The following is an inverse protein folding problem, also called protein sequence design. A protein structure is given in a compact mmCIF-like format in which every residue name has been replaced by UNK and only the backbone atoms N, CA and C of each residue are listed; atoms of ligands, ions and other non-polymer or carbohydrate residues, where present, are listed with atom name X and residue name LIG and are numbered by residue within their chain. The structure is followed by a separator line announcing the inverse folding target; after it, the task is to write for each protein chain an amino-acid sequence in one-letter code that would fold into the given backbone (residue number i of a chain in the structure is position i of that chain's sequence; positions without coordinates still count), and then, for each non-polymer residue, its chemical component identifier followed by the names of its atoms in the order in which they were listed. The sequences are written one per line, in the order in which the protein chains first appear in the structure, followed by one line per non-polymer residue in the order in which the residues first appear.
data_IF_189020280931
#
_entry.id   IF_189020280931
#
_cell.length_a   1.000
_cell.length_b   1.000
_cell.length_c   1.000
_cell.angle_alpha   90.00
_cell.angle_beta   90.00
_cell.angle_gamma   90.00
#
_symmetry.space_group_name_H-M   'P 1'
#
loop_
_entity.id
_entity.type
_entity.pdbx_description
1 polymer ?
#
# COMPACT_ATOMS: atom_id res chain seq x y z
N UNK A 1 6.49 -71.02 -34.72
CA UNK A 1 7.14 -70.84 -35.80
C UNK A 1 8.63 -70.36 -35.62
N UNK A 2 9.61 -71.35 -35.92
CA UNK A 2 10.84 -71.03 -36.29
C UNK A 2 11.95 -70.20 -34.97
N UNK A 3 12.18 -71.03 -34.40
CA UNK A 3 13.69 -71.86 -34.01
C UNK A 3 15.09 -71.13 -34.17
N UNK A 4 16.18 -71.30 -33.55
CA UNK A 4 17.15 -71.25 -33.43
C UNK A 4 18.05 -69.35 -33.73
N UNK A 5 18.97 -69.26 -32.83
CA UNK A 5 20.48 -70.14 -32.49
C UNK A 5 21.26 -69.10 -31.57
N UNK A 6 22.38 -69.73 -30.30
CA UNK A 6 24.00 -69.92 -30.38
C UNK A 6 24.41 -68.83 -30.23
N UNK A 7 25.33 -68.82 -29.01
CA UNK A 7 26.53 -67.87 -28.70
C UNK A 7 27.93 -68.21 -29.65
N UNK A 8 28.98 -67.26 -29.12
CA UNK A 8 29.30 -66.12 -29.57
C UNK A 8 30.81 -66.32 -29.81
N UNK A 9 31.96 -64.65 -30.44
CA UNK A 9 32.95 -64.87 -29.64
C UNK A 9 33.57 -63.67 -29.02
N UNK A 10 34.58 -62.75 -28.25
CA UNK A 10 35.57 -63.55 -27.92
C UNK A 10 36.37 -62.54 -26.55
N UNK A 11 37.42 -63.05 -26.30
CA UNK A 11 38.45 -62.33 -25.82
C UNK A 11 39.04 -60.98 -26.48
N UNK A 12 39.25 -59.90 -25.82
CA UNK A 12 40.60 -59.56 -25.25
C UNK A 12 41.22 -58.23 -24.92
N UNK A 13 42.34 -58.03 -23.52
CA UNK A 13 42.17 -56.73 -23.52
C UNK A 13 41.71 -55.38 -22.51
N UNK A 14 42.05 -55.47 -20.97
CA UNK A 14 43.45 -55.30 -20.46
C UNK A 14 43.12 -53.61 -20.57
N UNK A 15 43.38 -53.02 -19.43
CA UNK A 15 44.27 -51.97 -18.74
C UNK A 15 42.97 -50.52 -18.97
N UNK A 16 42.44 -50.22 -17.60
CA UNK A 16 42.82 -48.73 -16.58
C UNK A 16 41.84 -48.47 -15.77
N UNK A 17 42.57 -48.49 -14.30
CA UNK A 17 41.69 -47.97 -13.50
C UNK A 17 42.04 -46.36 -13.27
N UNK A 18 41.12 -45.70 -13.89
CA UNK A 18 40.83 -44.33 -13.31
C UNK A 18 40.46 -43.89 -12.62
N UNK A 19 40.87 -43.58 -10.80
CA UNK A 19 40.88 -43.00 -9.73
C UNK A 19 39.84 -41.74 -10.06
N UNK A 20 38.91 -41.14 -10.13
CA UNK A 20 37.72 -40.10 -10.57
C UNK A 20 38.29 -39.78 -8.60
N UNK A 21 39.04 -38.66 -8.87
CA UNK A 21 39.39 -37.29 -7.47
C UNK A 21 37.99 -36.86 -7.28
N UNK A 22 37.70 -36.71 -6.48
CA UNK A 22 35.93 -36.01 -6.14
C UNK A 22 36.94 -34.38 -6.14
N UNK A 23 36.36 -33.45 -6.56
CA UNK A 23 36.84 -32.11 -5.99
C UNK A 23 35.93 -31.48 -4.75
N UNK A 24 36.79 -31.49 -3.84
CA UNK A 24 35.31 -30.92 -2.51
C UNK A 24 35.98 -29.24 -2.89
N UNK A 25 34.59 -29.11 -3.46
CA UNK A 25 34.19 -27.62 -2.78
C UNK A 25 33.17 -27.01 -3.71
N UNK A 26 32.27 -26.47 -2.62
CA UNK A 26 30.96 -25.42 -2.58
C UNK A 26 30.59 -24.83 -1.59
N UNK A 27 31.52 -24.35 -0.83
CA UNK A 27 30.36 -24.00 0.93
C UNK A 27 31.69 -22.38 1.34
N UNK A 28 31.38 -21.45 0.10
CA UNK A 28 32.02 -20.32 0.58
C UNK A 28 31.11 -19.05 0.14
N UNK A 29 29.88 -18.73 0.65
CA UNK A 29 28.99 -17.31 0.51
C UNK A 29 28.70 -16.76 1.73
N UNK A 30 28.72 -17.91 2.69
CA UNK A 30 28.17 -17.18 4.09
C UNK A 30 29.02 -16.27 4.38
N UNK A 31 29.81 -16.58 4.76
CA UNK A 31 31.12 -15.72 5.20
C UNK A 31 30.76 -14.01 5.02
N UNK A 32 31.21 -13.68 3.65
CA UNK A 32 30.71 -12.14 3.31
C UNK A 32 29.80 -11.86 3.56
N UNK A 33 28.80 -11.96 3.81
CA UNK A 33 27.36 -11.68 4.14
C UNK A 33 27.59 -11.35 5.97
N UNK A 34 27.85 -12.48 6.53
CA UNK A 34 27.80 -12.10 8.42
C UNK A 34 28.68 -11.11 8.50
N UNK A 35 30.39 -10.92 7.89
CA UNK A 35 30.92 -9.78 8.07
C UNK A 35 30.38 -8.51 7.99
N UNK A 36 30.01 -8.08 6.17
CA UNK A 36 28.78 -6.96 6.09
C UNK A 36 28.29 -6.42 6.79
N UNK A 37 26.83 -7.50 7.73
CA UNK A 37 26.16 -7.49 8.11
C UNK A 37 26.45 -6.86 10.07
N UNK A 38 28.05 -7.65 9.82
CA UNK A 38 28.01 -7.18 11.68
C UNK A 38 28.94 -5.19 11.06
N UNK A 39 29.77 -5.09 9.91
CA UNK A 39 30.48 -3.84 10.02
C UNK A 39 28.86 -2.61 9.84
N UNK A 40 27.62 -3.12 9.43
CA UNK A 40 26.72 -2.26 9.08
C UNK A 40 26.08 -2.13 10.58
N UNK A 41 26.07 -3.08 11.07
CA UNK A 41 25.45 -2.58 12.77
C UNK A 41 26.44 -2.02 13.61
N UNK A 42 27.60 -1.88 13.45
CA UNK A 42 28.62 -1.17 14.01
C UNK A 42 28.56 0.49 13.91
N UNK A 43 28.35 0.75 12.30
CA UNK A 43 28.35 2.10 12.00
C UNK A 43 27.05 2.16 12.27
N UNK A 44 25.76 1.84 12.53
CA UNK A 44 24.51 2.18 13.05
C UNK A 44 24.77 2.16 14.45
N UNK A 45 25.45 1.38 15.25
CA UNK A 45 25.70 1.73 16.61
C UNK A 45 26.41 3.42 16.62
N UNK A 46 27.63 3.48 15.63
CA UNK A 46 27.73 4.81 15.89
C UNK A 46 27.23 6.03 15.66
N UNK A 47 25.96 5.68 14.58
CA UNK A 47 25.37 6.95 13.96
C UNK A 47 24.56 7.56 15.41
N UNK A 48 24.19 6.36 15.58
CA UNK A 48 22.83 6.06 17.06
C UNK A 48 24.01 6.84 18.44
N UNK A 49 24.69 7.06 18.46
CA UNK A 49 25.87 7.27 19.43
C UNK A 49 26.49 8.87 19.66
N UNK A 50 25.60 9.31 18.51
CA UNK A 50 26.64 11.01 17.99
C UNK A 50 25.23 12.15 18.32
N UNK A 51 24.03 11.63 17.88
CA UNK A 51 23.15 12.31 18.01
C UNK A 51 22.97 13.99 17.18
N UNK A 52 21.98 14.39 17.67
CA UNK A 52 20.64 14.43 17.51
C UNK A 52 20.05 14.03 16.01
N UNK A 53 19.04 12.87 16.11
CA UNK A 53 18.29 13.29 14.73
C UNK A 53 17.73 14.58 14.52
N UNK A 54 18.04 14.80 13.19
CA UNK A 54 17.33 16.25 12.73
C UNK A 54 16.24 16.03 13.35
N UNK A 55 15.48 17.71 14.12
CA UNK A 55 13.99 17.91 14.53
C UNK A 55 12.88 18.23 13.95
N UNK A 56 13.29 18.64 12.19
CA UNK A 56 12.51 18.71 11.29
C UNK A 56 13.03 17.99 10.10
N UNK A 57 12.29 17.32 9.42
CA UNK A 57 12.74 16.93 7.84
C UNK A 57 12.07 17.74 7.22
N UNK A 58 12.85 18.81 6.20
CA UNK A 58 12.69 19.89 5.47
C UNK A 58 13.69 19.82 4.33
N UNK A 59 12.43 19.40 3.04
CA UNK A 59 13.67 19.14 1.95
C UNK A 59 14.01 20.78 1.31
N UNK A 60 14.60 20.82 0.02
CA UNK A 60 15.38 21.57 -0.91
C UNK A 60 14.01 22.65 -1.47
N UNK A 61 12.84 22.36 -1.27
CA UNK A 61 11.99 23.22 -1.39
C UNK A 61 10.73 23.91 -0.06
N UNK A 62 11.70 23.70 0.90
CA UNK A 62 11.31 24.17 2.18
C UNK A 62 9.85 23.47 2.65
N UNK A 63 9.34 22.57 1.69
CA UNK A 63 7.96 21.47 2.45
C UNK A 63 8.93 20.19 3.66
N UNK A 64 8.03 20.57 4.50
CA UNK A 64 8.05 20.07 6.22
C UNK A 64 7.13 18.49 5.98
N UNK A 65 8.03 17.82 5.99
CA UNK A 65 7.29 15.90 5.67
C UNK A 65 7.16 15.58 7.35
N UNK A 66 6.15 15.71 7.36
CA UNK A 66 4.89 15.34 8.82
C UNK A 66 4.33 14.32 8.26
N UNK A 67 4.40 12.75 7.43
CA UNK A 67 3.58 12.08 6.77
C UNK A 67 4.51 11.13 6.53
N UNK A 68 4.33 9.98 7.13
CA UNK A 68 5.41 8.52 6.88
C UNK A 68 4.44 7.50 5.95
N UNK A 69 4.44 6.88 5.05
CA UNK A 69 3.54 6.17 4.32
C UNK A 69 5.00 4.76 4.46
N UNK A 70 4.28 3.56 4.96
CA UNK A 70 5.13 2.26 4.91
C UNK A 70 4.41 1.17 4.50
N UNK A 71 5.33 0.33 3.27
CA UNK A 71 4.72 -0.77 2.28
C UNK A 71 5.21 -1.97 3.46
N UNK A 72 4.39 -2.46 4.14
CA UNK A 72 4.08 -3.32 4.88
C UNK A 72 4.17 -4.94 4.40
N UNK A 73 3.93 -5.16 2.69
CA UNK A 73 3.94 -6.16 1.61
C UNK A 73 3.95 -5.83 0.14
N UNK A 74 4.40 -6.16 -0.10
CA UNK A 74 4.37 -6.46 -2.03
C UNK A 74 2.56 -6.54 -2.22
N UNK A 75 2.65 -7.17 -1.80
CA UNK A 75 1.07 -7.96 -2.30
C UNK A 75 0.34 -7.42 -2.60
N UNK A 76 0.24 -6.83 -4.25
CA UNK A 76 -1.24 -6.02 -4.34
C UNK A 76 -1.82 -6.50 -5.21
N UNK A 77 -2.86 -6.82 -4.86
CA UNK A 77 -3.66 -8.14 -5.48
C UNK A 77 -4.27 -7.18 -6.54
N UNK A 78 -4.62 -5.57 -6.15
CA UNK A 78 -5.39 -4.91 -7.52
C UNK A 78 -4.41 -4.55 -8.46
N UNK A 79 -3.20 -4.55 -8.61
CA UNK A 79 -2.42 -4.19 -9.07
C UNK A 79 -1.31 -4.96 -9.75
N UNK A 80 -1.30 -6.27 -9.44
CA UNK A 80 -0.54 -7.16 -10.40
C UNK A 80 -1.51 -7.47 -10.99
N UNK A 81 -0.53 -7.49 -11.95
CA UNK A 81 -1.15 -8.30 -13.84
C UNK A 81 -1.30 -9.93 -13.42
N UNK A 82 -1.66 -10.08 -14.39
CA UNK A 82 -2.76 -11.38 -14.75
C UNK A 82 -1.38 -12.60 -15.06
N UNK A 83 -0.18 -12.63 -15.31
CA UNK A 83 0.78 -13.30 -15.14
C UNK A 83 1.81 -13.28 -13.81
N UNK A 84 1.30 -12.46 -12.73
CA UNK A 84 1.84 -12.57 -11.27
C UNK A 84 2.82 -11.36 -11.84
N UNK A 85 3.67 -11.62 -10.29
CA UNK A 85 4.75 -10.71 -10.70
C UNK A 85 5.69 -11.41 -9.42
N UNK A 86 7.35 -11.54 -9.51
CA UNK A 86 7.98 -12.27 -9.00
C UNK A 86 8.09 -11.21 -7.28
N UNK A 87 7.66 -12.11 -6.13
CA UNK A 87 7.73 -11.57 -5.11
C UNK A 87 8.82 -11.62 -4.56
N UNK A 88 9.70 -10.66 -4.06
CA UNK A 88 10.68 -10.82 -3.13
C UNK A 88 10.75 -11.95 -1.87
N UNK A 89 11.90 -12.63 -1.45
CA UNK A 89 12.47 -13.37 -0.76
C UNK A 89 11.63 -12.74 0.88
N UNK A 90 11.05 -13.40 1.59
CA UNK A 90 10.72 -13.14 2.55
C UNK A 90 11.95 -12.31 3.43
N UNK A 91 13.29 -12.94 3.52
CA UNK A 91 14.39 -12.42 3.86
C UNK A 91 14.71 -11.12 4.02
N UNK A 92 14.14 -10.19 2.94
CA UNK A 92 13.79 -9.16 2.44
C UNK A 92 12.86 -7.95 2.96
N UNK A 93 12.49 -8.58 3.27
CA UNK A 93 11.16 -7.90 4.15
C UNK A 93 11.55 -7.38 5.23
N UNK A 94 11.05 -5.84 5.52
CA UNK A 94 11.36 -5.68 6.94
C UNK A 94 10.68 -5.98 7.79
N UNK A 95 11.41 -6.24 8.61
CA UNK A 95 11.22 -7.16 10.08
C UNK A 95 10.14 -6.37 11.16
N UNK A 96 9.29 -6.46 12.35
CA UNK A 96 8.63 -5.88 13.05
C UNK A 96 9.18 -4.35 13.57
N UNK A 97 10.31 -5.22 13.72
CA UNK A 97 11.63 -4.39 15.08
C UNK A 97 12.09 -3.19 14.19
N UNK A 98 12.77 -3.72 12.79
CA UNK A 98 12.93 -2.92 11.76
C UNK A 98 11.80 -1.51 11.67
N UNK A 99 10.84 -1.90 11.46
CA UNK A 99 9.73 -0.96 11.42
C UNK A 99 9.41 -0.26 12.27
N UNK A 100 9.50 -0.46 13.37
CA UNK A 100 9.46 0.44 14.49
C UNK A 100 10.80 1.15 15.14
N UNK A 101 11.82 0.46 14.58
CA UNK A 101 12.92 1.22 14.94
C UNK A 101 13.19 2.40 13.65
N UNK A 102 12.76 2.34 12.30
CA UNK A 102 12.46 3.20 11.28
C UNK A 102 11.33 4.30 12.06
N UNK A 103 10.35 4.03 11.79
CA UNK A 103 8.83 4.44 12.70
C UNK A 103 9.79 5.74 13.54
N UNK A 104 9.81 5.00 15.13
CA UNK A 104 10.89 5.83 15.70
C UNK A 104 11.24 6.85 15.82
N UNK A 105 12.86 6.82 15.02
CA UNK A 105 13.51 7.93 14.44
C UNK A 105 12.69 8.93 13.41
N UNK A 106 11.84 8.58 12.66
CA UNK A 106 10.99 9.34 11.84
C UNK A 106 9.67 10.50 12.43
N UNK A 107 9.38 9.80 13.68
CA UNK A 107 8.40 10.44 14.71
C UNK A 107 9.41 11.79 15.25
N UNK A 108 10.72 10.85 15.85
CA UNK A 108 11.67 11.85 16.82
C UNK A 108 12.19 13.31 15.84
N UNK A 109 12.03 12.96 14.09
CA UNK A 109 11.99 14.13 13.26
C UNK A 109 10.98 14.60 12.64
N UNK A 110 9.88 14.77 13.77
CA UNK A 110 8.97 15.39 13.69
C UNK A 110 7.75 15.09 12.80
N UNK A 111 8.01 13.77 12.36
CA UNK A 111 6.57 12.99 11.79
C UNK A 111 5.39 12.36 12.87
N UNK A 112 4.50 13.26 12.36
CA UNK A 112 3.08 13.19 13.27
C UNK A 112 1.95 12.18 12.80
N UNK A 113 2.08 11.82 11.47
CA UNK A 113 1.27 10.96 11.14
C UNK A 113 1.93 9.60 10.21
N UNK A 114 1.18 8.98 10.49
CA UNK A 114 2.03 6.94 9.95
C UNK A 114 0.77 6.63 9.11
N UNK A 115 0.77 6.34 7.82
CA UNK A 115 -0.13 5.51 7.09
C UNK A 115 0.28 3.98 6.79
N UNK A 116 -0.28 3.16 7.22
CA UNK A 116 0.05 1.46 6.95
C UNK A 116 -0.57 1.34 5.70
N UNK A 117 0.51 0.55 4.72
CA UNK A 117 -0.02 0.19 3.65
C UNK A 117 0.67 -0.74 2.73
N UNK A 118 0.91 -1.20 1.32
CA UNK A 118 1.67 -2.32 0.83
C UNK A 118 1.20 -2.63 -0.50
N UNK A 119 0.89 -3.77 -1.14
CA UNK A 119 -0.65 -4.32 -1.24
C UNK A 119 -0.79 -4.71 -0.30
N UNK A 120 -1.92 -5.69 0.29
CA UNK A 120 -3.11 -5.40 1.61
C UNK A 120 -2.41 -5.80 2.69
N UNK A 121 -2.09 -4.79 4.01
CA UNK A 121 -1.58 -4.73 4.84
C UNK A 121 -2.19 -5.65 5.86
N UNK A 122 -3.61 -6.32 5.95
CA UNK A 122 -4.14 -6.93 6.86
C UNK A 122 -3.49 -8.73 7.02
N UNK A 123 -3.02 -8.93 5.62
CA UNK A 123 -2.69 -10.27 5.45
C UNK A 123 -1.15 -10.12 6.21
N UNK A 124 -1.02 -9.41 6.71
CA UNK A 124 0.52 -9.10 7.52
C UNK A 124 0.34 -9.58 8.71
N UNK A 125 0.83 -11.15 9.15
CA UNK A 125 0.99 -11.82 10.34
C UNK A 125 1.65 -10.82 11.75
N UNK A 126 0.70 -10.87 12.68
CA UNK A 126 1.34 -9.29 13.46
C UNK A 126 0.51 -8.38 13.47
N UNK A 127 -0.06 -7.92 12.35
CA UNK A 127 -0.69 -6.87 11.98
C UNK A 127 -1.26 -5.71 13.45
N UNK A 128 -1.89 -6.35 14.24
CA UNK A 128 -2.80 -5.89 15.33
C UNK A 128 -1.66 -5.59 16.13
N UNK A 129 -0.43 -6.16 16.53
CA UNK A 129 0.68 -5.70 17.41
C UNK A 129 1.97 -4.91 16.88
N UNK A 130 1.78 -4.99 15.86
CA UNK A 130 2.77 -4.15 14.89
C UNK A 130 2.12 -2.18 14.79
N UNK A 131 0.66 -2.45 14.92
CA UNK A 131 -0.08 -1.19 15.33
C UNK A 131 0.00 -0.78 16.97
N UNK A 132 0.05 -2.04 18.02
CA UNK A 132 0.04 -1.47 19.18
C UNK A 132 1.46 -0.80 19.05
N UNK A 133 2.29 -1.24 19.05
CA UNK A 133 3.74 -1.24 19.07
C UNK A 133 4.00 0.34 18.34
N UNK A 134 3.31 0.68 17.19
CA UNK A 134 3.41 1.98 16.85
C UNK A 134 2.67 2.84 17.53
N UNK A 135 1.54 2.56 18.39
CA UNK A 135 0.66 3.46 18.76
C UNK A 135 1.20 4.06 20.60
N UNK A 136 2.67 3.15 20.41
CA UNK A 136 3.30 3.77 22.04
C UNK A 136 4.45 5.01 21.26
N UNK A 137 4.46 5.24 20.47
CA UNK A 137 5.17 6.14 19.54
C UNK A 137 4.25 7.80 19.86
N UNK A 138 3.13 7.76 20.39
CA UNK A 138 2.69 9.33 20.37
C UNK A 138 3.28 9.10 21.87
N UNK A 139 4.26 9.09 22.55
CA UNK A 139 5.01 9.87 23.62
C UNK A 139 6.38 10.53 22.97
N UNK A 140 6.25 10.44 21.54
CA UNK A 140 7.02 10.81 20.87
C UNK A 140 6.73 12.04 19.85
N UNK A 141 5.07 11.65 20.00
CA UNK A 141 4.69 13.24 19.21
C UNK A 141 4.27 12.60 17.85
N UNK A 142 3.89 11.12 17.73
CA UNK A 142 2.51 10.63 17.09
C UNK A 142 1.45 11.31 17.15
N UNK A 143 0.38 11.75 16.19
CA UNK A 143 -0.82 11.88 16.66
C UNK A 143 -1.77 10.60 15.78
N UNK A 144 -1.56 10.19 14.82
CA UNK A 144 -2.24 9.70 13.61
C UNK A 144 -1.45 8.25 13.42
N UNK A 145 -2.25 7.37 12.98
CA UNK A 145 -2.57 5.96 12.80
C UNK A 145 -3.14 5.65 11.71
N UNK A 146 -2.83 5.53 10.39
CA UNK A 146 -3.95 5.15 9.54
C UNK A 146 -3.75 3.87 8.68
N UNK A 147 -4.43 3.17 8.38
CA UNK A 147 -4.58 2.14 7.31
C UNK A 147 -4.97 2.05 5.90
N UNK A 148 -4.39 1.59 4.75
CA UNK A 148 -4.86 1.61 3.42
C UNK A 148 -5.58 0.11 3.14
N UNK A 149 -6.83 -0.14 2.95
CA UNK A 149 -6.93 -1.21 2.69
C UNK A 149 -8.11 -1.94 1.52
N UNK A 150 -8.08 -2.99 0.87
CA UNK A 150 -9.19 -3.82 0.38
C UNK A 150 -10.50 -4.26 0.82
N UNK A 151 -10.42 -4.07 2.38
CA UNK A 151 -11.67 -4.93 3.23
C UNK A 151 -11.51 -6.13 3.38
N UNK A 152 -11.50 -6.63 2.08
CA UNK A 152 -12.14 -8.46 2.29
C UNK A 152 -11.91 -8.99 3.66
N UNK A 153 -10.54 -8.93 4.06
CA UNK A 153 -10.02 -9.73 5.70
C UNK A 153 -10.24 -8.69 6.87
N UNK A 154 -10.28 -7.21 6.64
CA UNK A 154 -10.67 -6.44 7.56
C UNK A 154 -11.35 -6.50 8.79
N UNK A 155 -12.69 -6.67 8.66
CA UNK A 155 -13.54 -7.23 9.58
C UNK A 155 -13.12 -8.19 10.47
N UNK A 156 -12.35 -8.99 10.04
CA UNK A 156 -11.73 -9.75 11.00
C UNK A 156 -10.54 -8.98 12.51
N UNK A 157 -9.96 -8.25 11.96
CA UNK A 157 -9.17 -7.48 12.86
C UNK A 157 -9.09 -6.40 13.26
N UNK A 158 -10.47 -5.53 12.58
CA UNK A 158 -10.61 -3.53 12.61
C UNK A 158 -10.80 -3.41 14.24
N UNK A 159 -11.78 -4.33 14.89
CA UNK A 159 -11.96 -3.94 16.56
C UNK A 159 -10.65 -4.06 17.37
N UNK A 160 -9.49 -5.24 16.78
CA UNK A 160 -8.49 -5.33 17.68
C UNK A 160 -7.49 -4.16 17.24
N UNK A 161 -7.54 -3.77 16.10
CA UNK A 161 -6.58 -2.81 15.07
C UNK A 161 -6.94 -1.40 16.16
N UNK A 162 -8.34 -0.84 15.96
CA UNK A 162 -8.96 0.11 16.63
C UNK A 162 -8.56 0.22 18.12
N UNK A 163 -8.59 -0.80 19.13
CA UNK A 163 -8.23 -0.66 20.00
C UNK A 163 -6.61 -0.90 20.64
N UNK A 164 -5.94 -1.05 19.58
CA UNK A 164 -4.40 -1.25 19.39
C UNK A 164 -4.03 0.35 19.03
N UNK A 165 -5.07 1.38 18.49
CA UNK A 165 -4.77 2.41 18.34
C UNK A 165 -4.78 3.03 16.80
N UNK A 166 -5.68 2.39 15.82
CA UNK A 166 -5.61 2.83 14.81
C UNK A 166 -6.48 3.80 14.70
N UNK A 167 -6.48 4.97 14.02
CA UNK A 167 -7.03 5.78 14.41
C UNK A 167 -7.94 6.52 12.37
N UNK A 168 -7.79 5.77 11.68
CA UNK A 168 -7.86 6.09 10.35
C UNK A 168 -7.96 5.31 9.13
N UNK A 169 -8.97 4.99 8.56
CA UNK A 169 -9.32 3.69 7.68
C UNK A 169 -9.35 4.54 6.27
N UNK A 170 -8.72 4.03 5.16
CA UNK A 170 -8.94 4.48 3.87
C UNK A 170 -9.11 2.83 3.28
N UNK A 171 -10.37 2.53 2.66
CA UNK A 171 -11.50 1.36 2.25
C UNK A 171 -10.77 1.75 0.76
N UNK A 172 -10.83 0.62 -0.12
CA UNK A 172 -10.69 0.56 -1.75
C UNK A 172 -11.82 -0.17 -1.57
N UNK A 173 -12.95 0.62 -2.44
CA UNK A 173 -14.16 -0.08 -3.13
C UNK A 173 -14.79 0.67 -4.66
N UNK A 174 -14.28 0.01 -6.09
CA UNK A 174 -14.54 0.87 -6.81
C UNK A 174 -15.53 1.03 -7.24
N UNK A 175 -16.85 -0.07 -6.74
CA UNK A 175 -17.92 -0.10 -7.43
C UNK A 175 -19.23 -1.03 -6.13
N UNK A 176 -20.20 -0.86 -6.01
CA UNK A 176 -21.26 -0.78 -5.22
C UNK A 176 -22.19 -2.38 -5.91
N UNK A 177 -21.85 -2.56 -7.28
CA UNK A 177 -22.54 -4.27 -7.80
C UNK A 177 -21.64 -5.19 -7.75
N UNK A 178 -21.95 -6.48 -7.43
CA UNK A 178 -20.97 -7.45 -6.71
C UNK A 178 -20.56 -8.00 -8.00
N UNK A 179 -21.04 -8.06 -9.40
CA UNK A 179 -20.37 -8.76 -10.56
C UNK A 179 -19.53 -7.92 -10.88
N UNK A 180 -19.69 -6.32 -10.74
CA UNK A 180 -18.69 -5.21 -11.34
C UNK A 180 -17.46 -5.42 -10.62
N UNK A 181 -17.55 -5.82 -9.43
CA UNK A 181 -16.71 -6.17 -8.38
C UNK A 181 -15.92 -7.40 -8.72
N UNK A 182 -16.37 -8.34 -8.82
CA UNK A 182 -15.52 -9.53 -8.86
C UNK A 182 -14.63 -9.24 -10.86
N UNK A 183 -15.47 -8.35 -11.83
CA UNK A 183 -14.55 -8.09 -12.89
C UNK A 183 -13.55 -7.24 -12.63
N UNK A 184 -13.41 -6.16 -11.60
CA UNK A 184 -12.39 -5.55 -10.93
C UNK A 184 -11.35 -6.13 -10.29
N UNK A 185 -11.68 -7.04 -9.30
CA UNK A 185 -10.94 -6.93 -8.54
C UNK A 185 -10.59 -8.40 -8.98
N UNK A 186 -11.13 -9.41 -9.86
CA UNK A 186 -10.50 -10.61 -10.28
C UNK A 186 -10.64 -11.97 -9.06
N UNK A 187 -12.02 -11.07 -8.12
CA UNK A 187 -12.31 -12.03 -7.15
C UNK A 187 -13.14 -12.00 -6.17
N UNK A 188 -14.34 -12.75 -5.80
CA UNK A 188 -15.29 -12.63 -4.92
C UNK A 188 -15.15 -11.88 -3.64
N UNK A 189 -15.90 -11.38 -2.93
CA UNK A 189 -15.62 -10.30 -1.62
C UNK A 189 -16.44 -9.12 -1.59
N UNK A 190 -16.82 -8.65 -2.27
CA UNK A 190 -17.79 -7.63 -2.16
C UNK A 190 -18.48 -6.98 -1.01
N UNK A 191 -19.57 -8.32 -0.44
CA UNK A 191 -20.03 -8.66 0.86
C UNK A 191 -19.42 -8.53 1.94
N UNK A 192 -17.56 -8.99 1.68
CA UNK A 192 -16.76 -9.24 3.12
C UNK A 192 -16.60 -7.60 3.13
N UNK A 193 -16.27 -6.35 1.98
CA UNK A 193 -15.86 -4.92 1.74
C UNK A 193 -16.89 -4.22 2.27
N UNK A 194 -18.21 -5.11 2.00
CA UNK A 194 -19.36 -3.91 2.68
C UNK A 194 -19.03 -3.81 4.25
N UNK A 195 -19.19 -5.52 4.60
CA UNK A 195 -19.48 -5.76 6.22
C UNK A 195 -18.29 -4.71 7.07
N UNK A 196 -16.46 -4.73 6.58
CA UNK A 196 -15.39 -3.98 6.72
C UNK A 196 -15.93 -2.69 6.64
N UNK A 197 -16.10 -2.03 5.73
CA UNK A 197 -16.89 -0.61 5.88
C UNK A 197 -17.91 -0.39 6.91
N UNK A 198 -18.88 -0.93 7.12
CA UNK A 198 -20.01 -1.14 8.50
C UNK A 198 -19.71 -0.87 9.51
N UNK A 199 -18.84 -2.17 9.69
CA UNK A 199 -18.38 -2.17 10.89
C UNK A 199 -17.29 -1.06 11.45
N UNK A 200 -16.25 -0.57 10.37
CA UNK A 200 -15.75 0.70 10.62
C UNK A 200 -16.71 1.94 10.64
N UNK A 201 -18.22 1.88 9.74
CA UNK A 201 -18.91 3.15 10.71
C UNK A 201 -19.07 3.07 11.72
N UNK A 202 -19.97 1.68 12.50
CA UNK A 202 -20.36 1.66 13.48
C UNK A 202 -18.99 1.78 14.62
N UNK A 203 -17.51 1.54 14.46
CA UNK A 203 -16.64 2.00 14.96
C UNK A 203 -16.26 3.00 15.31
N UNK A 204 -16.84 4.25 14.56
CA UNK A 204 -16.36 5.52 14.74
C UNK A 204 -16.56 6.20 16.43
N UNK A 205 -16.09 7.18 16.67
CA UNK A 205 -16.05 7.76 17.88
C UNK A 205 -14.60 8.81 18.32
N UNK A 206 -14.36 8.36 19.65
CA UNK A 206 -13.40 8.99 20.47
C UNK A 206 -12.01 8.59 19.50
N UNK A 207 -11.29 7.31 19.89
CA UNK A 207 -10.56 6.25 19.65
C UNK A 207 -10.69 6.36 17.62
N UNK A 208 -11.31 6.15 16.93
CA UNK A 208 -11.55 5.94 15.35
C UNK A 208 -12.16 6.88 14.67
N UNK A 209 -11.59 7.81 14.06
CA UNK A 209 -11.86 9.26 13.80
C UNK A 209 -12.30 9.35 12.55
N UNK A 210 -11.95 8.70 11.85
CA UNK A 210 -12.43 8.82 9.80
C UNK A 210 -12.35 7.79 9.03
N UNK A 211 -13.31 7.01 8.56
CA UNK A 211 -13.49 6.25 7.48
C UNK A 211 -13.52 7.41 6.08
N UNK A 212 -12.35 6.69 5.12
CA UNK A 212 -12.73 7.26 4.18
C UNK A 212 -12.87 6.11 2.92
N UNK A 213 -13.39 6.42 1.98
CA UNK A 213 -13.97 5.23 0.68
C UNK A 213 -13.11 5.93 -0.64
N UNK A 214 -12.03 5.19 -1.01
CA UNK A 214 -11.81 5.15 -2.01
C UNK A 214 -12.28 4.31 -3.14
N UNK A 215 -12.86 5.77 -4.02
CA UNK A 215 -13.15 4.88 -5.77
C UNK A 215 -12.25 5.27 -6.39
N UNK A 216 -11.63 4.40 -7.80
CA UNK A 216 -10.92 4.50 -9.02
C UNK A 216 -12.30 4.76 -10.30
N UNK A 217 -12.53 5.55 -10.65
CA UNK A 217 -13.86 5.96 -11.48
C UNK A 217 -12.84 5.82 -13.41
N UNK A 218 -13.75 4.82 -13.83
CA UNK A 218 -13.06 4.24 -15.25
C UNK A 218 -14.55 4.54 -15.92
N UNK A 219 -14.45 5.39 -17.18
CA UNK A 219 -15.52 5.50 -18.09
C UNK A 219 -16.09 4.27 -18.53
N UNK A 220 -17.36 4.36 -18.52
CA UNK A 220 -18.18 3.24 -19.30
C UNK A 220 -17.82 1.78 -18.40
N UNK A 221 -17.66 2.05 -16.91
CA UNK A 221 -17.51 0.54 -16.34
C UNK A 221 -18.55 1.06 -14.69
N UNK A 222 -17.89 2.06 -14.43
CA UNK A 222 -18.46 1.90 -12.90
C UNK A 222 -18.55 4.04 -12.52
N UNK A 223 -18.50 4.42 -13.84
CA UNK A 223 -18.73 6.01 -13.38
C UNK A 223 -19.98 6.41 -13.81
N UNK A 224 -20.86 5.66 -13.96
CA UNK A 224 -22.69 5.74 -14.00
C UNK A 224 -23.11 5.57 -12.29
N UNK A 225 -21.88 4.87 -11.30
CA UNK A 225 -22.39 4.90 -10.22
C UNK A 225 -22.08 5.74 -9.35
N UNK A 226 -21.44 6.48 -10.01
CA UNK A 226 -20.56 8.12 -8.41
C UNK A 226 -21.89 8.97 -7.82
N UNK A 227 -23.30 8.71 -8.36
CA UNK A 227 -24.34 9.61 -7.70
C UNK A 227 -24.67 8.17 -6.27
N UNK A 228 -24.96 7.04 -6.51
CA UNK A 228 -24.94 6.04 -5.76
C UNK A 228 -23.82 6.36 -4.52
N UNK A 229 -22.71 6.65 -4.75
CA UNK A 229 -21.51 6.63 -3.96
C UNK A 229 -21.94 8.05 -3.38
N UNK A 230 -22.71 9.16 -3.81
CA UNK A 230 -22.51 10.62 -2.96
C UNK A 230 -24.08 10.00 -2.33
N UNK A 231 -24.99 9.42 -2.49
CA UNK A 231 -26.07 8.90 -1.65
C UNK A 231 -25.53 8.09 -0.66
N UNK A 232 -24.41 7.38 -0.61
CA UNK A 232 -23.94 6.60 1.02
C UNK A 232 -23.47 8.10 2.03
N UNK A 233 -23.36 9.30 1.62
CA UNK A 233 -22.51 10.27 2.00
C UNK A 233 -23.68 10.84 3.17
N UNK A 234 -24.67 10.56 2.77
CA UNK A 234 -26.12 11.53 3.33
C UNK A 234 -26.18 11.28 4.86
N UNK A 235 -26.51 9.99 5.17
CA UNK A 235 -26.45 9.41 6.44
C UNK A 235 -25.27 9.11 7.35
N UNK A 236 -24.10 8.68 6.23
CA UNK A 236 -22.43 8.40 6.90
C UNK A 236 -21.76 9.35 7.11
N UNK A 237 -21.16 9.46 8.25
CA UNK A 237 -19.69 10.30 8.87
C UNK A 237 -18.47 9.51 7.73
N UNK A 238 -18.77 9.69 6.87
CA UNK A 238 -17.23 8.93 5.50
C UNK A 238 -17.10 10.03 4.44
N UNK A 239 -15.59 10.63 3.81
CA UNK A 239 -15.67 10.49 3.21
C UNK A 239 -14.81 10.22 1.99
N UNK A 240 -15.99 9.93 0.94
CA UNK A 240 -16.02 9.39 -0.53
C UNK A 240 -14.90 10.23 -1.08
N UNK A 241 -13.93 9.30 -2.03
CA UNK A 241 -12.65 9.95 -2.57
C UNK A 241 -12.61 9.37 -3.69
N UNK A 242 -13.13 10.15 -5.34
CA UNK A 242 -12.97 9.67 -6.21
C UNK A 242 -11.70 10.17 -6.73
N UNK A 243 -11.17 9.24 -7.86
CA UNK A 243 -9.80 9.00 -7.86
C UNK A 243 -9.71 9.18 -10.05
N UNK A 244 -8.57 9.37 -10.04
CA UNK A 244 -9.04 9.28 -11.62
C UNK A 244 -8.24 8.36 -12.33
N UNK A 245 -8.77 7.24 -12.92
CA UNK A 245 -8.20 6.54 -13.81
C UNK A 245 -6.51 6.62 -14.36
N UNK A 246 -5.39 6.41 -13.55
CA UNK A 246 -4.23 6.80 -13.63
C UNK A 246 -3.25 5.21 -14.57
N UNK A 247 -2.21 5.75 -15.42
CA UNK A 247 -1.55 4.25 -15.62
C UNK A 247 -0.88 3.49 -14.52
N UNK A 248 -0.14 2.53 -14.16
CA UNK A 248 0.59 2.16 -13.42
C UNK A 248 0.54 0.49 -14.23
N UNK A 249 2.11 -0.22 -14.01
CA UNK A 249 2.89 -1.47 -14.64
C UNK A 249 1.97 -2.29 -14.45
N UNK A 250 1.38 -2.53 -15.49
CA UNK A 250 0.70 -3.85 -15.61
C UNK A 250 -1.13 -3.57 -15.80
N UNK A 251 -1.24 -2.30 -15.46
CA UNK A 251 -3.32 -2.06 -16.28
C UNK A 251 -2.86 -1.70 -17.48
N UNK A 252 -3.87 -1.65 -18.50
CA UNK A 252 -4.33 -1.85 -19.55
C UNK A 252 -4.88 -0.28 -19.83
N UNK A 253 -4.00 0.83 -19.26
CA UNK A 253 -4.63 2.12 -18.78
C UNK A 253 -5.06 2.31 -20.26
N UNK A 254 -6.15 3.67 -20.40
CA UNK A 254 -6.50 4.46 -21.56
C UNK A 254 -7.21 5.35 -21.60
N UNK A 255 -6.77 6.72 -21.88
CA UNK A 255 -6.87 8.07 -21.81
C UNK A 255 -8.59 8.01 -22.06
N UNK A 256 -9.05 7.11 -23.03
CA UNK A 256 -10.40 7.16 -23.58
C UNK A 256 -11.46 6.75 -22.39
N UNK A 257 -10.92 5.98 -21.23
CA UNK A 257 -11.35 5.45 -19.81
C UNK A 257 -11.40 6.42 -18.67
N UNK A 258 -10.56 7.55 -18.71
CA UNK A 258 -10.53 8.64 -17.81
C UNK A 258 -11.93 9.46 -18.08
N UNK A 259 -12.38 9.41 -16.41
CA UNK A 259 -12.74 10.40 -16.16
C UNK A 259 -12.60 12.05 -16.01
N UNK A 260 -12.43 13.33 -15.69
CA UNK A 260 -11.50 14.07 -15.43
C UNK A 260 -12.79 14.92 -14.23
N UNK A 261 -11.83 14.77 -12.92
CA UNK A 261 -12.06 15.43 -11.74
C UNK A 261 -13.49 16.41 -11.94
N UNK A 262 -13.30 17.19 -12.94
CA UNK A 262 -14.02 18.25 -13.55
C UNK A 262 -15.36 18.06 -13.90
N UNK A 263 -15.63 17.20 -14.96
CA UNK A 263 -16.84 16.50 -15.42
C UNK A 263 -17.66 15.96 -14.74
N UNK A 264 -16.51 15.01 -13.36
CA UNK A 264 -17.83 14.18 -12.50
C UNK A 264 -18.13 15.42 -11.07
N UNK A 265 -17.34 16.15 -10.59
CA UNK A 265 -18.01 17.56 -10.18
C UNK A 265 -19.19 18.01 -11.09
N UNK A 266 -19.08 18.30 -11.77
CA UNK A 266 -19.92 18.94 -12.56
C UNK A 266 -21.40 18.47 -12.87
N UNK A 267 -20.98 16.51 -13.26
CA UNK A 267 -22.40 15.85 -13.22
C UNK A 267 -23.18 15.71 -11.79
N UNK A 268 -22.07 15.52 -10.76
CA UNK A 268 -22.69 15.50 -9.33
C UNK A 268 -23.76 16.80 -8.96
N UNK A 269 -22.98 17.54 -9.35
CA UNK A 269 -23.46 19.47 -9.16
C UNK A 269 -24.89 19.29 -9.55
N UNK A 270 -25.48 18.85 -10.78
CA UNK A 270 -26.61 18.34 -11.35
C UNK A 270 -27.55 17.82 -10.81
N UNK A 271 -27.21 17.01 -9.79
CA UNK A 271 -28.42 16.07 -8.84
C UNK A 271 -27.99 16.69 -7.42
N UNK A 272 -26.95 17.22 -7.05
CA UNK A 272 -27.10 18.03 -6.29
C UNK A 272 -26.05 19.71 -6.34
N UNK A 273 -27.82 20.56 -6.43
CA UNK A 273 -26.91 21.58 -7.10
C UNK A 273 -26.30 22.53 -5.82
N UNK A 274 -26.90 21.35 -4.01
CA UNK A 274 -26.27 22.37 -3.26
C UNK A 274 -24.75 22.12 -2.97
N UNK A 275 -23.72 21.40 -3.90
CA UNK A 275 -22.74 21.29 -3.59
C UNK A 275 -21.50 22.19 -3.88
N UNK A 276 -20.97 22.73 -2.33
CA UNK A 276 -20.61 23.48 -2.45
C UNK A 276 -18.68 22.96 -2.10
N UNK A 277 -17.80 23.75 -2.17
CA UNK A 277 -16.22 23.60 -2.31
C UNK A 277 -15.89 23.56 -0.79
N UNK A 278 -15.78 22.60 0.00
CA UNK A 278 -14.84 22.77 1.18
C UNK A 278 -13.44 23.46 1.38
N UNK A 279 -12.90 24.09 2.40
CA UNK A 279 -12.00 24.74 2.79
C UNK A 279 -10.44 23.19 2.49
N UNK A 280 -9.74 23.34 1.20
CA UNK A 280 -8.74 22.57 1.34
C UNK A 280 -7.87 22.57 2.49
N UNK A 281 -7.71 21.40 3.42
CA UNK A 281 -6.74 21.02 4.46
C UNK A 281 -5.14 21.62 3.67
N UNK A 282 -4.39 21.68 4.39
CA UNK A 282 -2.94 21.58 4.23
C UNK A 282 -2.31 21.10 3.66
N UNK A 283 -1.69 20.58 2.50
CA UNK A 283 -1.20 19.48 1.76
C UNK A 283 -2.17 18.03 1.87
N UNK A 284 -3.44 18.34 1.92
CA UNK A 284 -4.45 17.26 0.95
C UNK A 284 -4.13 17.27 -0.16
N UNK A 285 -3.94 15.94 -1.29
CA UNK A 285 -4.06 15.40 -2.38
C UNK A 285 -5.57 15.55 -2.96
N UNK A 286 -6.93 15.50 -2.03
CA UNK A 286 -8.13 15.57 -2.58
C UNK A 286 -8.67 17.12 -1.98
N UNK A 287 -9.04 18.07 -3.40
CA UNK A 287 -10.53 19.09 -3.41
C UNK A 287 -11.49 18.49 -2.86
N UNK A 288 -11.83 18.88 -1.57
CA UNK A 288 -12.85 18.71 -0.66
C UNK A 288 -14.01 19.29 -1.17
N UNK A 289 -15.64 18.36 -0.97
CA UNK A 289 -16.56 19.35 -1.65
C UNK A 289 -17.78 18.61 0.07
N UNK A 290 -18.84 19.17 -0.07
CA UNK A 290 -19.76 19.23 1.26
C UNK A 290 -21.44 19.18 0.25
N UNK A 291 -21.92 18.66 0.37
CA UNK A 291 -23.78 19.02 0.21
C UNK A 291 -24.41 19.47 1.61
N UNK A 292 -24.90 20.48 1.62
CA UNK A 292 -25.75 20.65 2.46
C UNK A 292 -27.12 19.51 3.17
N UNK A 293 -27.17 19.67 4.13
CA UNK A 293 -28.23 18.32 4.68
C UNK A 293 -27.00 17.25 4.70
N UNK A 294 -26.11 16.36 4.01
CA UNK A 294 -25.56 15.47 4.11
C UNK A 294 -24.24 15.46 5.28
N UNK A 295 -24.31 14.30 5.89
CA UNK A 295 -23.16 13.90 7.09
C UNK A 295 -21.89 13.44 6.37
N UNK A 296 -21.24 13.55 5.81
CA UNK A 296 -20.05 12.89 5.27
C UNK A 296 -19.57 13.92 4.09
N UNK A 297 -18.40 13.56 3.30
CA UNK A 297 -17.99 14.61 2.68
C UNK A 297 -17.79 13.94 0.75
N UNK A 298 -17.25 14.64 0.05
CA UNK A 298 -16.80 13.99 -1.57
C UNK A 298 -15.02 15.03 -1.47
N UNK A 299 -14.09 14.07 -2.10
CA UNK A 299 -12.77 14.06 -2.68
C UNK A 299 -12.84 13.47 -3.67
N UNK A 300 -12.23 15.16 -4.43
CA UNK A 300 -11.34 14.65 -5.67
C UNK A 300 -10.17 14.41 -6.06
N UNK A 301 -9.52 13.72 -6.41
CA UNK A 301 -8.23 13.38 -6.64
C UNK A 301 -7.67 13.12 -7.86
N UNK A 302 -7.46 14.74 -8.52
CA UNK A 302 -7.01 14.93 -9.91
C UNK A 302 -5.77 14.34 -9.63
N UNK A 303 -5.11 12.92 -9.85
CA UNK A 303 -3.76 12.69 -10.44
C UNK A 303 -3.32 12.38 -11.84
N UNK A 304 -3.88 13.56 -12.62
CA UNK A 304 -3.22 13.44 -13.96
C UNK A 304 -4.22 14.77 -14.91
N UNK A 305 -5.35 15.48 -14.24
CA UNK A 305 -5.61 16.67 -14.61
C UNK A 305 -5.03 18.35 -13.73
N UNK A 306 -4.32 17.71 -12.31
CA UNK A 306 -3.85 19.05 -11.67
C UNK A 306 -2.95 18.34 -10.27
N UNK A 307 -1.71 18.31 -10.72
CA UNK A 307 -0.32 17.92 -10.04
C UNK A 307 -0.50 18.38 -8.23
N UNK A 308 -0.63 17.58 -7.42
CA UNK A 308 -0.84 18.23 -5.75
C UNK A 308 1.16 17.91 -5.54
N UNK A 309 1.79 18.08 -6.28
CA UNK A 309 3.07 17.95 -5.94
C UNK A 309 4.11 19.15 -5.42
N UNK A 310 3.06 19.98 -5.49
CA UNK A 310 4.11 21.37 -4.89
C UNK A 310 3.41 21.06 -3.00
N UNK A 311 2.71 20.92 -2.82
CA UNK A 311 2.58 20.75 -1.56
C UNK A 311 2.94 19.63 -0.44
N UNK A 312 3.24 18.57 -1.10
CA UNK A 312 3.70 17.08 -0.93
C UNK A 312 4.59 16.87 0.32
N UNK A 313 3.97 16.51 1.82
CA UNK A 313 4.82 16.41 2.70
C UNK A 313 4.77 14.88 3.22
N UNK A 314 4.79 13.95 1.67
CA UNK A 314 4.67 12.79 2.47
C UNK A 314 6.16 11.71 2.00
N UNK A 315 6.65 11.05 2.83
CA UNK A 315 7.71 10.19 3.02
C UNK A 315 7.62 8.52 2.74
N UNK A 316 7.39 7.84 2.13
CA UNK A 316 7.70 6.17 1.73
C UNK A 316 8.42 5.53 1.97
N UNK A 317 8.24 4.68 2.64
CA UNK A 317 9.21 3.53 3.29
C UNK A 317 8.81 2.33 2.82
N UNK A 318 9.42 1.82 1.72
CA UNK A 318 9.28 0.56 1.34
C UNK A 318 9.40 -1.28 2.13
N UNK A 319 8.84 -1.96 1.41
CA UNK A 319 8.76 -3.33 2.02
C UNK A 319 9.89 -3.65 2.05
N UNK A 320 10.84 -3.65 1.39
CA UNK A 320 12.37 -3.92 1.20
C UNK A 320 13.07 -2.73 2.08
N UNK A 321 12.30 -1.75 2.45
CA UNK A 321 13.28 -0.89 3.48
C UNK A 321 13.93 0.20 2.45
N UNK A 322 13.56 0.76 1.33
CA UNK A 322 13.88 1.99 0.87
C UNK A 322 13.33 2.95 0.81
N UNK A 323 13.75 3.92 0.78
CA UNK A 323 13.15 5.57 1.47
C UNK A 323 13.07 6.33 0.48
N UNK A 324 11.69 6.61 -0.21
CA UNK A 324 11.25 7.19 -1.52
C UNK A 324 10.71 8.79 -1.04
N UNK A 325 10.80 9.89 -1.16
CA UNK A 325 10.92 11.28 -0.80
C UNK A 325 9.15 11.47 -1.96
N UNK A 326 9.11 10.62 -2.86
CA UNK A 326 8.19 10.82 -3.60
C UNK A 326 6.54 9.91 -3.84
N UNK A 327 5.43 10.66 -4.03
CA UNK A 327 4.56 9.56 -4.18
C UNK A 327 4.30 8.88 -5.29
N UNK A 328 3.77 7.85 -5.40
CA UNK A 328 3.64 7.11 -6.86
C UNK A 328 3.03 8.19 -7.96
N UNK A 329 2.71 8.92 -7.71
CA UNK A 329 1.55 9.82 -8.49
C UNK A 329 2.48 10.82 -9.13
N UNK A 330 3.86 11.23 -8.27
CA UNK A 330 4.95 12.43 -8.61
C UNK A 330 6.13 11.24 -9.62
N UNK A 331 5.71 10.40 -9.85
CA UNK A 331 6.88 9.97 -11.11
C UNK A 331 6.58 10.39 -12.30
N UNK A 332 7.77 11.13 -13.02
CA UNK A 332 7.57 11.56 -14.51
C UNK A 332 6.82 10.27 -15.48
N UNK A 333 6.38 10.49 -16.24
CA UNK A 333 5.96 9.67 -17.04
C UNK A 333 7.13 8.56 -17.71
N UNK A 334 8.46 9.04 -18.13
CA UNK A 334 9.42 8.58 -18.56
C UNK A 334 9.65 7.33 -18.03
N UNK A 335 9.51 7.19 -16.39
CA UNK A 335 10.37 5.92 -15.86
C UNK A 335 9.35 4.92 -15.48
N UNK A 336 8.39 5.01 -15.84
CA UNK A 336 7.08 3.67 -16.26
C UNK A 336 7.37 2.24 -16.86
#
# INVERSE_FOLDING_TARGET
MLFLSSRPPSCSGRIFARAYTTPSSLTRAEPLISTRRALVREKIAQIDAQGPVAPSLIDSFGRRHNYLRISLTERCFYCMPTDGVELSPKSNILSDDEIIRLATLFVKSGVTKIRLTGGEPTIRKGIVELVGRLNELRKHGLESIGMTSNGLILHRHLDQLVQNGLTHLNLSLDTLDPFKFEIMTRRMGHEAVLRSLNLALASQGLKFKSVKLNVVVIKGLNDSEALDFVEMTRDQDMSIRFIEFMPFTGNKWDKAKMVPSAELVSHIALAHPGLTKATDELNDTARSYTIPGFRGSLGFISSMSDHFCGSCNRLRLTADGEIKARGVVCLPFDDL
#
